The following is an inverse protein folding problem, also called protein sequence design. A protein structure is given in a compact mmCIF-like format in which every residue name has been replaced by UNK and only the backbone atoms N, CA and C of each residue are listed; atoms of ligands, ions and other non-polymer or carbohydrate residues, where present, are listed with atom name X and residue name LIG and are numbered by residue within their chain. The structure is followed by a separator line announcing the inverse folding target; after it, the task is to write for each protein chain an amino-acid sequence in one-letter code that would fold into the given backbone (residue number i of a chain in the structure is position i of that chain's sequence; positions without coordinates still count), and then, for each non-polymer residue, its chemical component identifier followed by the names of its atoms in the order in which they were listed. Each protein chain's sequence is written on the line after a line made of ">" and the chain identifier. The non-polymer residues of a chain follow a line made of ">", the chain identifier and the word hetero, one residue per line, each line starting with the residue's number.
data_IF_879610072049
#
_entry.id   IF_879610072049
#
_cell.length_a   1.000
_cell.length_b   1.000
_cell.length_c   1.000
_cell.angle_alpha   90.00
_cell.angle_beta   90.00
_cell.angle_gamma   90.00
#
_symmetry.space_group_name_H-M   'P 1'
#
loop_
_entity.id
_entity.type
_entity.pdbx_description
1 polymer ?
#
# COMPACT_ATOMS: atom_id res chain seq x y z
N UNK A 1 15.37 12.64 -9.78
CA UNK A 1 14.50 13.34 -8.36
C UNK A 1 14.85 13.06 -7.22
N UNK A 2 14.29 13.78 -6.11
CA UNK A 2 14.63 13.76 -4.73
C UNK A 2 14.21 12.58 -4.09
N UNK A 3 15.02 12.42 -2.80
CA UNK A 3 14.83 11.60 -1.73
C UNK A 3 13.27 12.04 -1.37
N UNK A 4 12.80 10.47 -0.44
CA UNK A 4 11.01 10.59 0.04
C UNK A 4 11.35 11.60 1.17
N UNK A 5 10.63 12.40 1.23
CA UNK A 5 10.18 13.35 2.49
C UNK A 5 9.31 13.23 3.99
N UNK A 6 9.11 12.38 3.68
CA UNK A 6 7.63 11.33 4.77
C UNK A 6 7.22 10.38 4.09
N UNK A 7 6.61 9.87 5.13
CA UNK A 7 5.39 8.36 4.95
C UNK A 7 4.23 8.51 4.93
N UNK A 8 3.63 7.99 4.48
CA UNK A 8 2.04 7.54 5.45
C UNK A 8 1.65 6.45 5.17
N UNK A 9 1.25 5.71 6.40
CA UNK A 9 1.42 4.00 5.92
C UNK A 9 -0.37 3.57 6.61
N UNK A 10 -0.91 2.75 6.02
CA UNK A 10 -2.66 2.25 6.33
C UNK A 10 -2.28 0.75 6.71
N UNK A 11 -3.00 0.33 7.37
CA UNK A 11 -3.36 -0.99 7.97
C UNK A 11 -4.35 -2.07 6.58
N UNK A 12 -3.82 -3.02 7.58
CA UNK A 12 -4.82 -4.20 6.64
C UNK A 12 -6.30 -3.90 7.68
N UNK A 13 -7.18 -4.97 6.46
CA UNK A 13 -8.76 -4.96 6.94
C UNK A 13 -9.26 -5.87 8.48
N UNK A 14 -8.36 -6.31 9.36
CA UNK A 14 -8.69 -6.63 10.40
C UNK A 14 -7.50 -6.19 11.43
N UNK A 15 -6.96 -5.26 11.09
CA UNK A 15 -5.53 -4.06 12.28
C UNK A 15 -5.80 -2.74 12.00
N UNK A 16 -5.55 -2.07 12.68
CA UNK A 16 -5.15 -0.67 12.86
C UNK A 16 -3.82 -0.13 12.99
N UNK A 17 -4.07 1.28 12.87
CA UNK A 17 -2.62 1.83 13.00
C UNK A 17 -1.45 1.10 14.24
N UNK A 18 -1.77 1.20 15.10
CA UNK A 18 -1.10 0.36 16.00
C UNK A 18 -0.41 -1.09 15.57
N UNK A 19 -0.81 -1.57 14.47
CA UNK A 19 -0.03 -2.73 14.19
C UNK A 19 1.26 -2.88 14.33
N UNK A 20 2.06 -3.78 14.99
CA UNK A 20 3.82 -4.04 14.58
C UNK A 20 4.69 -3.68 13.84
N UNK A 21 4.06 -4.03 12.66
CA UNK A 21 4.74 -3.76 11.46
C UNK A 21 4.49 -2.26 10.74
N UNK A 22 3.75 -1.67 11.34
CA UNK A 22 3.07 -0.68 11.39
C UNK A 22 4.57 0.63 11.88
N UNK A 23 4.31 0.09 13.03
CA UNK A 23 5.16 0.46 14.21
C UNK A 23 6.52 0.86 13.62
N UNK A 24 7.15 -0.38 13.48
CA UNK A 24 8.08 -0.70 12.99
C UNK A 24 9.02 -0.05 12.14
N UNK A 25 8.04 0.20 10.90
CA UNK A 25 8.21 1.00 9.60
C UNK A 25 8.31 3.08 9.79
N UNK A 26 7.78 3.13 10.96
CA UNK A 26 7.59 4.10 11.72
C UNK A 26 9.13 4.60 12.69
N UNK A 27 9.60 3.67 13.51
CA UNK A 27 10.40 3.32 13.86
C UNK A 27 12.00 3.41 13.02
N UNK A 28 11.55 2.70 12.23
CA UNK A 28 13.22 2.75 10.93
C UNK A 28 13.36 4.08 9.87
N UNK A 29 11.95 4.71 9.68
CA UNK A 29 12.22 6.11 8.57
C UNK A 29 12.74 7.22 9.85
N UNK A 30 12.91 7.20 10.72
CA UNK A 30 13.29 8.45 11.90
C UNK A 30 14.74 9.11 10.69
N UNK A 31 15.09 9.95 10.98
CA UNK A 31 13.92 10.83 11.50
C UNK A 31 12.99 11.72 10.69
N UNK A 32 12.69 10.80 9.34
CA UNK A 32 11.71 11.74 8.54
C UNK A 32 10.16 11.33 8.96
N UNK A 33 8.86 12.19 9.00
CA UNK A 33 7.78 12.79 9.63
C UNK A 33 7.18 11.26 8.81
N UNK A 34 6.51 10.39 9.67
CA UNK A 34 5.68 9.24 9.23
C UNK A 34 4.49 9.29 9.94
N UNK A 35 3.25 9.32 9.07
CA UNK A 35 1.60 8.86 9.80
C UNK A 35 1.31 7.23 9.57
N UNK A 36 0.84 6.87 10.58
CA UNK A 36 0.16 5.82 10.52
C UNK A 36 -1.84 6.08 10.64
N UNK A 37 -2.10 5.28 10.05
CA UNK A 37 -3.45 6.14 9.35
C UNK A 37 -4.31 5.17 9.82
N UNK A 38 -5.21 4.97 10.79
CA UNK A 38 -7.00 4.68 10.53
C UNK A 38 -7.86 4.50 9.47
N UNK A 39 -8.31 3.55 9.14
CA UNK A 39 -9.09 3.92 7.80
C UNK A 39 -10.87 4.37 8.94
N UNK A 40 -11.65 5.00 8.21
CA UNK A 40 -13.03 5.88 9.09
C UNK A 40 -13.67 4.48 9.66
N UNK A 41 -13.92 3.45 9.37
CA UNK A 41 -14.67 2.34 10.32
C UNK A 41 -13.68 2.19 11.31
N UNK A 42 -12.55 2.17 11.47
CA UNK A 42 -11.42 1.56 12.75
C UNK A 42 -11.93 2.57 13.59
N UNK A 43 -11.55 4.15 13.47
CA UNK A 43 -12.11 5.03 14.47
C UNK A 43 -13.28 5.28 14.51
N UNK A 44 -14.64 4.38 14.03
CA UNK A 44 -15.45 4.42 14.65
C UNK A 44 -16.01 3.29 15.24
N UNK A 45 -14.84 2.55 15.45
CA UNK A 45 -15.01 0.98 16.33
C UNK A 45 -15.71 0.14 15.48
N UNK A 46 -15.56 -0.01 14.39
CA UNK A 46 -16.18 -0.50 13.67
C UNK A 46 -15.61 -2.37 13.57
N UNK A 47 -16.04 -3.18 12.29
CA UNK A 47 -15.11 -4.00 12.68
C UNK A 47 -14.90 -4.64 10.99
N UNK A 48 -15.83 -4.21 10.32
CA UNK A 48 -15.73 -4.69 8.73
C UNK A 48 -15.57 -3.01 7.99
N UNK A 49 -14.84 -3.23 7.20
CA UNK A 49 -14.28 -2.01 6.19
C UNK A 49 -15.35 -1.44 5.81
N UNK A 50 -14.93 0.00 5.25
CA UNK A 50 -16.09 0.66 4.59
C UNK A 50 -15.64 0.17 2.98
N UNK A 51 -16.37 0.90 2.60
CA UNK A 51 -16.67 0.51 0.26
C UNK A 51 -15.62 0.89 0.09
N UNK A 52 -14.65 0.54 -0.92
CA UNK A 52 -13.77 1.34 -2.00
C UNK A 52 -13.73 3.12 -2.12
N UNK A 53 -14.94 3.71 -2.39
CA UNK A 53 -14.72 5.05 -2.23
C UNK A 53 -14.70 5.75 -1.11
N UNK A 54 -14.85 5.25 0.10
CA UNK A 54 -14.85 5.98 1.52
C UNK A 54 -13.31 5.63 1.89
N UNK A 55 -12.70 4.40 1.51
CA UNK A 55 -11.21 4.10 1.74
C UNK A 55 -10.58 4.67 1.43
N UNK A 56 -10.57 5.03 0.03
CA UNK A 56 -9.98 5.63 -1.53
C UNK A 56 -9.77 7.59 -0.64
N UNK A 57 -11.37 7.99 -0.47
CA UNK A 57 -11.10 9.30 0.01
C UNK A 57 -10.47 9.45 1.04
N UNK A 58 -10.48 8.29 2.44
CA UNK A 58 -9.54 8.75 3.34
C UNK A 58 -7.71 8.62 2.75
N UNK A 59 -7.57 7.86 2.31
CA UNK A 59 -6.24 8.00 1.84
C UNK A 59 -5.98 9.06 0.80
N UNK A 60 -6.49 9.59 0.39
CA UNK A 60 -6.41 11.35 -0.42
C UNK A 60 -6.56 12.16 0.52
N UNK A 61 -7.24 12.10 1.46
CA UNK A 61 -7.44 13.53 2.71
C UNK A 61 -6.02 13.36 3.52
N UNK A 62 -6.05 12.14 4.06
CA UNK A 62 -4.58 12.02 5.01
C UNK A 62 -3.59 12.10 4.43
N UNK A 63 -3.35 11.84 3.13
CA UNK A 63 -1.94 11.83 2.45
C UNK A 63 -2.21 13.50 2.15
N UNK A 64 -3.16 14.05 1.96
CA UNK A 64 -2.73 15.69 1.46
C UNK A 64 -2.58 16.54 2.96
N UNK A 65 -3.38 16.18 4.02
CA UNK A 65 -3.43 16.48 4.92
C UNK A 65 -1.86 16.37 5.86
N UNK A 66 -1.45 14.90 5.63
CA UNK A 66 0.54 15.15 6.19
C UNK A 66 1.17 15.82 5.41
N UNK A 67 1.04 16.25 4.31
CA UNK A 67 1.98 16.52 2.91
C UNK A 67 1.79 18.15 3.79
N UNK A 68 0.55 18.63 3.43
CA UNK A 68 1.11 20.11 4.36
C UNK A 68 1.08 20.32 5.45
N UNK A 69 0.76 19.20 6.80
CA UNK A 69 1.03 19.36 8.31
C UNK A 69 2.58 19.60 7.59
N UNK A 70 3.70 18.44 7.53
CA UNK A 70 5.16 18.52 7.11
C UNK A 70 5.26 19.64 6.15
N UNK A 71 4.55 20.42 5.30
CA UNK A 71 5.68 21.91 4.50
C UNK A 71 5.99 20.89 3.74
N UNK A 72 5.75 19.49 2.83
CA UNK A 72 5.64 18.74 1.58
C UNK A 72 5.35 18.92 0.84
N UNK A 73 5.15 18.20 -0.37
CA UNK A 73 4.41 18.26 -1.49
C UNK A 73 4.20 16.40 -1.57
N UNK A 74 2.65 16.44 -2.04
CA UNK A 74 2.45 14.44 -1.57
C UNK A 74 3.33 13.95 -2.42
N UNK A 75 4.17 15.06 -4.01
CA UNK A 75 4.89 14.33 -4.87
C UNK A 75 6.14 13.85 -4.19
N UNK A 76 6.20 14.12 -2.92
CA UNK A 76 7.55 13.82 -1.56
C UNK A 76 7.24 12.93 -0.72
N UNK A 77 5.97 12.07 -0.97
CA UNK A 77 5.91 11.15 0.10
C UNK A 77 5.86 9.75 -0.47
N UNK A 78 6.12 8.93 0.14
CA UNK A 78 6.24 7.41 0.33
C UNK A 78 4.68 7.14 0.83
N UNK A 79 3.31 6.50 0.06
CA UNK A 79 2.53 5.93 0.65
C UNK A 79 2.60 4.63 0.37
N UNK A 80 1.93 4.05 1.70
CA UNK A 80 1.52 2.30 1.07
C UNK A 80 1.21 1.62 2.87
N UNK A 81 1.05 0.57 3.03
CA UNK A 81 0.81 -0.45 4.23
C UNK A 81 0.37 -1.89 3.53
N UNK A 82 -0.42 -2.54 4.51
CA UNK A 82 -0.40 -3.27 4.99
C UNK A 82 -1.55 -4.22 4.15
N UNK A 83 -1.55 -5.44 3.25
CA UNK A 83 -3.19 -5.65 2.50
C UNK A 83 -3.99 -4.98 2.19
N UNK A 84 -5.35 -4.62 2.43
CA UNK A 84 -6.04 -3.67 1.64
C UNK A 84 -5.62 -2.17 2.11
N UNK A 85 -4.58 -1.85 3.29
CA UNK A 85 -4.30 -0.45 2.98
C UNK A 85 -3.32 -0.25 1.89
N UNK A 86 -2.15 -1.01 1.63
CA UNK A 86 -1.32 -1.37 0.61
C UNK A 86 -2.13 -0.99 -0.87
N UNK A 87 -3.31 -1.57 -1.31
CA UNK A 87 -4.47 -1.90 -1.90
C UNK A 87 -4.67 -0.79 -2.37
N UNK A 88 -5.35 -0.17 -0.91
CA UNK A 88 -6.12 1.44 -0.83
C UNK A 88 -4.94 2.50 -1.60
N UNK A 89 -3.98 2.37 -1.36
CA UNK A 89 -2.82 3.09 -1.50
C UNK A 89 -2.34 2.95 -3.14
N UNK A 90 -1.91 1.75 -3.55
CA UNK A 90 -1.99 1.64 -5.17
C UNK A 90 -2.81 1.60 -6.04
N UNK A 91 -4.50 1.85 -5.51
CA UNK A 91 -5.54 2.40 -6.37
C UNK A 91 -5.52 4.28 -6.47
N UNK A 92 -5.13 4.38 -4.84
CA UNK A 92 -5.71 6.32 -5.12
C UNK A 92 -4.23 6.40 -6.35
N UNK A 93 -3.19 5.97 -6.25
CA UNK A 93 -1.71 6.35 -6.97
C UNK A 93 -2.41 5.72 -8.47
N UNK A 94 -2.93 5.20 -8.67
CA UNK A 94 -3.28 5.12 -10.14
C UNK A 94 -4.71 5.94 -10.92
N UNK A 95 -4.87 6.36 -9.43
CA UNK A 95 -6.83 7.17 -9.90
C UNK A 95 -8.07 6.83 -9.92
N UNK A 96 -7.97 5.05 -9.46
CA UNK A 96 -9.09 4.65 -9.35
C UNK A 96 -10.09 5.35 -8.10
N UNK A 97 -10.63 5.41 -8.77
CA UNK A 97 -12.10 5.81 -7.74
C UNK A 97 -12.82 5.06 -7.03
N UNK A 98 -12.82 3.57 -7.31
CA UNK A 98 -13.12 2.99 -6.16
C UNK A 98 -15.02 2.86 -6.67
N UNK A 99 -15.46 3.85 -7.55
CA UNK A 99 -16.69 3.23 -7.68
C UNK A 99 -17.69 2.88 -8.42
N UNK A 100 -16.79 1.69 -9.30
CA UNK A 100 -17.58 0.56 -10.62
C UNK A 100 -17.99 -0.18 -9.40
N UNK A 101 -19.28 -0.62 -10.50
CA UNK A 101 -20.18 -1.73 -9.50
C UNK A 101 -19.95 -2.71 -10.03
N UNK A 102 -20.24 -4.07 -9.37
CA UNK A 102 -19.76 -5.44 -9.50
C UNK A 102 -20.39 -5.67 -10.68
N UNK A 103 -19.15 -6.18 -11.70
CA UNK A 103 -19.21 -6.13 -13.42
C UNK A 103 -19.16 -5.17 -14.02
N UNK A 104 -18.89 -4.27 -13.41
CA UNK A 104 -18.47 -3.20 -14.16
C UNK A 104 -16.49 -2.87 -14.53
N UNK A 105 -16.28 -1.87 -15.60
CA UNK A 105 -15.12 -1.63 -15.80
C UNK A 105 -14.66 -0.59 -14.75
N UNK A 106 -13.67 -0.66 -13.67
CA UNK A 106 -13.24 0.60 -13.50
C UNK A 106 -13.50 1.91 -13.90
N UNK A 107 -14.01 2.40 -12.71
CA UNK A 107 -13.73 4.06 -12.82
C UNK A 107 -12.68 5.21 -12.49
N UNK A 108 -11.87 5.80 -13.34
CA UNK A 108 -10.80 6.40 -12.84
C UNK A 108 -10.61 8.14 -13.29
N UNK A 109 -10.13 8.59 -12.62
CA UNK A 109 -9.92 9.88 -11.89
C UNK A 109 -8.57 10.50 -11.72
N UNK A 110 -8.43 11.14 -11.32
CA UNK A 110 -6.95 12.15 -11.23
C UNK A 110 -6.12 11.29 -10.17
N UNK A 111 -4.98 10.56 -10.98
CA UNK A 111 -3.89 10.06 -9.67
C UNK A 111 -3.57 10.96 -8.23
N UNK A 112 -3.30 10.13 -7.44
CA UNK A 112 -2.65 10.51 -6.53
C UNK A 112 -1.49 10.55 -6.69
N UNK A 113 -0.64 11.80 -6.85
CA UNK A 113 0.39 12.47 -6.83
C UNK A 113 1.48 11.66 -5.57
N UNK A 114 2.64 11.35 -5.90
CA UNK A 114 3.13 10.45 -5.05
C UNK A 114 4.93 9.85 -5.16
N UNK A 115 5.69 9.91 -4.10
CA UNK A 115 7.19 9.34 -4.65
C UNK A 115 7.28 7.98 -4.98
N UNK A 116 6.40 7.18 -4.45
CA UNK A 116 6.20 5.90 -4.92
C UNK A 116 5.10 5.25 -3.58
N UNK A 117 5.69 3.69 -3.48
CA UNK A 117 4.54 2.70 -2.99
C UNK A 117 5.24 1.99 -2.27
N UNK A 118 5.14 1.69 -0.72
CA UNK A 118 4.78 0.35 0.14
C UNK A 118 3.92 -0.52 0.12
N UNK A 119 3.88 -1.69 -0.89
CA UNK A 119 2.65 -2.96 -0.55
C UNK A 119 3.01 -4.20 0.10
N UNK A 120 3.12 -4.28 1.40
CA UNK A 120 3.15 -5.32 2.05
C UNK A 120 1.96 -5.97 2.09
N UNK A 121 2.22 -7.29 1.63
CA UNK A 121 1.05 -8.77 1.73
C UNK A 121 -0.08 -8.32 0.55
N UNK A 122 0.26 -7.78 -0.67
CA UNK A 122 -0.32 -7.21 -1.72
C UNK A 122 -1.41 -8.43 -1.96
N UNK A 123 -2.98 -8.01 -1.73
CA UNK A 123 -3.66 -8.88 -1.65
C UNK A 123 -4.45 -9.16 -3.23
N UNK A 124 -3.66 -9.81 -3.75
CA UNK A 124 -3.69 -10.30 -5.63
C UNK A 124 -5.47 -10.70 -5.88
N UNK A 125 -5.61 -11.57 -4.79
CA UNK A 125 -7.10 -12.34 -4.98
C UNK A 125 -7.55 -12.45 -3.47
N UNK A 126 -8.65 -12.83 -3.44
CA UNK A 126 -9.46 -13.53 -2.02
C UNK A 126 -8.77 -15.04 -2.18
N UNK A 127 -8.80 -15.54 -1.39
CA UNK A 127 -7.94 -16.62 -1.10
C UNK A 127 -8.53 -17.83 -1.70
N UNK A 128 -9.99 -18.15 -1.32
CA UNK A 128 -11.03 -18.59 -2.33
C UNK A 128 -11.62 -18.46 -3.47
N UNK A 129 -11.12 -17.46 -4.14
CA UNK A 129 -11.30 -17.09 -5.31
C UNK A 129 -10.02 -16.51 -6.17
N UNK A 130 -9.58 -17.12 -6.44
CA UNK A 130 -8.15 -16.69 -7.16
C UNK A 130 -8.20 -16.08 -8.71
N UNK A 131 -9.05 -16.48 -9.42
CA UNK A 131 -9.92 -15.93 -10.10
C UNK A 131 -10.49 -14.21 -10.10
N UNK A 132 -10.63 -13.90 -9.33
CA UNK A 132 -10.72 -12.53 -8.81
C UNK A 132 -9.65 -11.46 -8.50
N UNK A 133 -8.87 -11.43 -9.58
CA UNK A 133 -8.05 -10.51 -9.68
C UNK A 133 -7.90 -9.38 -9.25
N UNK A 134 -7.36 -8.35 -8.51
CA UNK A 134 -7.18 -7.36 -8.19
C UNK A 134 -5.99 -6.13 -8.84
N UNK A 135 -6.41 -6.21 -10.04
CA UNK A 135 -5.05 -5.74 -11.03
C UNK A 135 -5.14 -4.88 -11.93
N UNK A 136 -6.43 -4.50 -11.91
CA UNK A 136 -6.63 -3.92 -13.51
C UNK A 136 -6.11 -2.43 -13.11
N UNK A 137 -6.51 -1.62 -12.13
CA UNK A 137 -5.57 -0.29 -11.50
C UNK A 137 -3.77 -0.32 -11.95
N UNK A 138 -3.24 -0.98 -12.07
CA UNK A 138 -1.61 -1.43 -11.70
C UNK A 138 -1.04 -1.32 -13.39
N UNK A 139 -1.53 -1.23 -13.97
CA UNK A 139 -1.23 -0.40 -15.58
C UNK A 139 -1.35 0.46 -15.32
N UNK A 140 -1.57 1.37 -14.26
CA UNK A 140 -2.13 3.12 -14.28
C UNK A 140 -1.14 3.22 -13.36
N UNK A 141 -0.28 3.08 -12.61
CA UNK A 141 0.91 3.25 -11.81
C UNK A 141 2.08 3.53 -12.20
N UNK A 142 2.53 5.01 -11.98
CA UNK A 142 3.53 5.40 -13.08
C UNK A 142 4.63 5.98 -11.72
N UNK A 143 4.70 5.39 -10.44
CA UNK A 143 5.64 5.66 -9.53
C UNK A 143 6.28 4.24 -9.39
N UNK A 144 7.29 4.26 -8.67
CA UNK A 144 8.38 3.17 -8.39
C UNK A 144 7.27 2.31 -7.94
N UNK A 145 7.42 1.44 -7.01
CA UNK A 145 6.82 0.35 -6.22
C UNK A 145 7.91 -0.76 -5.98
N UNK A 146 7.11 -0.87 -4.31
CA UNK A 146 8.22 -1.91 -3.79
C UNK A 146 7.04 -3.37 -3.27
N UNK A 147 7.07 -4.30 -3.67
CA UNK A 147 6.32 -5.42 -2.89
C UNK A 147 7.35 -6.00 -2.23
N UNK A 148 6.16 -6.40 -0.75
CA UNK A 148 7.00 -6.79 0.61
C UNK A 148 5.89 -8.52 0.86
N UNK A 149 6.18 -9.75 0.30
CA UNK A 149 5.77 -10.58 0.51
C UNK A 149 5.65 -11.69 0.91
N UNK A 150 5.20 -12.22 1.87
CA UNK A 150 4.98 -13.74 2.10
C UNK A 150 5.15 -15.07 0.99
N UNK A 151 6.36 -16.00 1.29
CA UNK A 151 5.97 -17.37 -0.21
C UNK A 151 5.37 -18.11 0.04
N UNK A 152 4.68 -18.16 1.28
CA UNK A 152 3.15 -18.97 1.35
C UNK A 152 1.69 -17.93 1.90
N UNK A 153 1.94 -16.72 1.32
CA UNK A 153 0.31 -16.24 0.94
C UNK A 153 -0.75 -16.73 0.59
N UNK A 154 -1.86 -17.11 0.94
CA UNK A 154 -2.76 -17.36 0.43
C UNK A 154 -3.71 -16.25 -0.17
N UNK A 155 -3.32 -15.38 -0.42
CA UNK A 155 -4.06 -14.37 -1.45
C UNK A 155 -2.94 -13.89 -2.58
N UNK A 156 -2.01 -14.82 -2.85
CA UNK A 156 -1.53 -14.36 -4.25
C UNK A 156 0.47 -15.14 -4.11
N UNK A 157 0.69 -16.41 -4.53
CA UNK A 157 1.90 -17.08 -4.65
C UNK A 157 3.00 -15.88 -5.71
N UNK A 158 3.95 -15.86 -5.03
CA UNK A 158 5.33 -15.01 -6.08
C UNK A 158 5.39 -15.64 -7.34
N UNK A 159 4.88 -16.10 -7.99
CA UNK A 159 4.80 -17.04 -9.19
C UNK A 159 3.85 -15.56 -9.89
N UNK A 160 2.80 -16.04 -9.20
CA UNK A 160 1.74 -15.14 -9.54
C UNK A 160 1.37 -13.49 -9.69
N UNK A 161 2.04 -13.23 -8.43
CA UNK A 161 2.60 -11.70 -8.10
C UNK A 161 3.66 -11.34 -9.52
N UNK A 162 4.55 -12.13 -9.60
CA UNK A 162 5.55 -11.82 -10.54
C UNK A 162 4.75 -11.23 -12.34
N UNK A 163 3.93 -12.78 -12.24
CA UNK A 163 3.08 -12.38 -13.58
C UNK A 163 2.00 -10.93 -13.53
N UNK A 164 1.76 -10.99 -12.59
CA UNK A 164 0.68 -9.55 -13.14
C UNK A 164 1.23 -7.98 -12.64
N UNK A 165 2.72 -7.78 -11.48
CA UNK A 165 3.08 -6.87 -11.77
C UNK A 165 3.92 -6.42 -12.82
N UNK A 166 4.20 -7.39 -13.44
CA UNK A 166 4.27 -6.53 -15.20
C UNK A 166 4.28 -5.77 -15.88
N UNK A 167 2.47 -5.55 -15.56
CA UNK A 167 1.40 -4.78 -16.39
C UNK A 167 1.72 -2.81 -15.48
N UNK A 168 2.79 -3.02 -14.48
CA UNK A 168 3.33 -1.92 -13.52
C UNK A 168 3.98 -0.96 -14.51
N UNK A 169 3.94 0.51 -15.12
CA UNK A 169 5.08 0.83 -15.97
C UNK A 169 5.95 1.48 -15.60
N UNK A 170 5.95 1.45 -14.55
CA UNK A 170 7.35 1.94 -13.55
C UNK A 170 7.86 0.84 -12.59
N UNK A 171 9.64 1.52 -12.28
CA UNK A 171 10.28 0.35 -11.40
C UNK A 171 9.47 -0.32 -10.16
N UNK A 172 9.91 -1.54 -10.36
CA UNK A 172 9.07 -2.62 -9.51
C UNK A 172 9.93 -3.86 -8.55
N UNK A 173 10.23 -2.78 -7.62
CA UNK A 173 11.09 -3.93 -5.92
C UNK A 173 10.32 -5.02 -5.77
N UNK A 174 10.65 -6.44 -5.46
CA UNK A 174 9.73 -7.24 -5.19
C UNK A 174 11.06 -8.48 -3.89
N UNK A 175 10.41 -8.26 -2.51
CA UNK A 175 11.06 -8.86 -1.74
C UNK A 175 9.86 -9.92 -1.03
N UNK A 176 10.54 -11.38 -1.04
CA UNK A 176 10.17 -12.36 -0.43
C UNK A 176 10.15 -13.08 0.69
N UNK A 177 9.73 -12.97 1.43
CA UNK A 177 9.98 -13.23 3.06
C UNK A 177 9.57 -14.80 2.52
N UNK A 178 10.35 -15.80 3.04
CA UNK A 178 10.59 -17.38 3.03
C UNK A 178 9.60 -17.79 4.23
N UNK A 179 8.87 -18.99 3.81
CA UNK A 179 7.60 -19.86 4.59
C UNK A 179 6.87 -18.63 4.86
N UNK A 180 6.67 -17.60 4.76
CA UNK A 180 5.75 -16.32 5.76
C UNK A 180 4.35 -16.51 4.75
N UNK A 181 3.40 -16.33 5.74
CA UNK A 181 1.86 -16.30 5.38
C UNK A 181 1.51 -14.82 5.09
N UNK A 182 0.41 -14.64 5.15
CA UNK A 182 -0.31 -13.10 4.83
C UNK A 182 0.03 -12.41 5.78
N UNK A 183 -0.10 -12.65 6.84
CA UNK A 183 0.46 -11.68 8.42
C UNK A 183 1.89 -10.95 8.40
N UNK A 184 2.52 -12.45 8.30
CA UNK A 184 4.22 -11.88 7.93
C UNK A 184 4.45 -11.98 9.32
N UNK A 185 4.04 -12.84 10.38
CA UNK A 185 3.82 -12.62 11.70
C UNK A 185 6.16 -12.77 11.84
N UNK A 186 6.26 -11.84 13.53
CA UNK A 186 7.51 -12.00 13.47
C UNK A 186 8.65 -11.40 13.05
N UNK A 187 8.13 -10.58 11.12
CA UNK A 187 8.80 -10.32 10.54
C UNK A 187 8.82 -8.81 10.14
N UNK A 188 8.12 -8.14 11.29
CA UNK A 188 9.16 -6.70 10.97
C UNK A 188 9.32 -6.12 11.47
N UNK A 189 11.03 -6.17 11.37
CA UNK A 189 12.09 -5.98 11.48
C UNK A 189 12.12 -5.98 10.21
N UNK A 190 12.82 -7.23 9.29
CA UNK A 190 12.96 -7.05 7.83
C UNK A 190 12.51 -6.65 7.23
N UNK A 191 10.64 -6.44 7.49
CA UNK A 191 10.45 -5.70 6.31
C UNK A 191 10.37 -3.90 6.42
N UNK A 192 10.84 -3.18 7.64
CA UNK A 192 11.21 -2.16 7.84
C UNK A 192 12.69 -1.93 7.50
N UNK A 193 13.78 -2.90 7.48
CA UNK A 193 14.97 -3.18 6.97
C UNK A 193 14.88 -2.90 5.31
N UNK A 194 14.37 -3.42 5.09
CA UNK A 194 13.94 -3.80 3.01
C UNK A 194 13.17 -2.54 2.98
N UNK A 195 12.26 -2.37 3.48
CA UNK A 195 11.77 -1.01 2.74
C UNK A 195 12.50 0.42 3.09
N UNK A 196 12.70 1.00 4.19
CA UNK A 196 14.22 1.77 4.39
C UNK A 196 15.37 1.70 3.24
N UNK A 197 15.92 0.56 3.15
CA UNK A 197 16.95 0.07 1.65
C UNK A 197 16.24 0.74 0.79
N UNK A 198 14.95 0.46 0.02
CA UNK A 198 14.40 0.70 -1.27
C UNK A 198 13.98 2.08 -0.93
N UNK A 199 13.97 2.86 -0.18
CA UNK A 199 13.52 4.29 0.21
C UNK A 199 14.83 4.96 -0.19
N UNK A 200 16.39 4.40 0.66
CA UNK A 200 17.00 5.49 0.23
C UNK A 200 18.02 5.39 -1.39
N UNK A 201 17.10 4.41 -2.46
CA UNK A 201 17.66 4.42 -3.67
C UNK A 201 17.27 4.72 -4.45
N UNK A 202 15.18 5.21 -3.67
CA UNK A 202 14.50 6.35 -4.81
C UNK A 202 15.41 7.94 -5.03
N UNK A 203 16.27 8.25 -5.82
CA UNK A 203 16.50 8.72 -6.68
C UNK A 203 15.82 10.14 -7.20
#
# INVERSE_FOLDING_TARGET
>A
MSAPKGFVFFPGAGSGAEHSSLIALEEAMQPLPVARVDFPYRRAGKRAPDRAPVLLQCVRDEVQAFAKASGVRTSSLVIGGRSMGGRMCSMAAAGDTGTAKKGEPPVFGDPLKVRGLVLISYPLHPPAHPEKLRIVHLSRISVPVLFVHGTKDPFGSPAELKKHVKKIPSDVSMHFIEKARHDLAGKDTEIAEVVREWCQQLR
#
